data_IF_401496995968
#
_entry.id   IF_401496995968
#
_cell.length_a   1.000
_cell.length_b   1.000
_cell.length_c   1.000
_cell.angle_alpha   90.00
_cell.angle_beta   90.00
_cell.angle_gamma   90.00
#
_symmetry.space_group_name_H-M   'P 1'
#
loop_
_entity.id
_entity.type
_entity.pdbx_description
1 polymer ?
#
# COMPACT_ATOMS: atom_id res chain seq x y z
N UNK A 1 36.12 15.42 -11.61
CA UNK A 1 35.16 14.20 -11.87
C UNK A 1 34.17 14.34 -11.47
N UNK A 2 33.09 14.24 -12.27
CA UNK A 2 31.58 14.03 -11.71
C UNK A 2 31.34 12.60 -12.18
N UNK A 3 30.08 11.98 -11.20
CA UNK A 3 29.75 10.66 -11.37
C UNK A 3 28.17 10.79 -11.24
N UNK A 4 27.54 10.93 -12.41
CA UNK A 4 26.41 10.67 -12.51
C UNK A 4 25.67 9.29 -12.30
N UNK A 5 24.46 9.29 -11.28
CA UNK A 5 23.83 8.17 -11.43
C UNK A 5 22.59 8.45 -11.81
N UNK A 6 22.18 7.94 -12.80
CA UNK A 6 21.01 8.68 -13.76
C UNK A 6 20.02 7.50 -13.80
N UNK A 7 20.06 6.70 -12.70
CA UNK A 7 18.90 5.39 -12.64
C UNK A 7 18.98 4.46 -13.83
N UNK A 8 17.91 3.63 -14.09
CA UNK A 8 17.58 2.79 -15.46
C UNK A 8 16.49 2.52 -15.32
N UNK A 9 15.58 3.29 -17.13
CA UNK A 9 14.77 3.16 -17.40
C UNK A 9 13.88 1.56 -18.04
N UNK A 10 13.07 1.26 -17.30
CA UNK A 10 12.31 0.07 -17.26
C UNK A 10 12.26 -0.34 -18.80
N UNK A 11 13.13 -1.32 -19.32
CA UNK A 11 12.29 -1.97 -21.00
C UNK A 11 11.09 -1.93 -21.11
N UNK A 12 10.10 -0.68 -21.13
CA UNK A 12 8.70 -1.12 -21.36
C UNK A 12 8.52 -1.63 -22.78
N UNK A 13 8.97 -0.78 -23.83
CA UNK A 13 8.19 -1.09 -25.11
C UNK A 13 9.03 -3.13 -25.54
N UNK A 14 10.10 -3.32 -24.71
CA UNK A 14 10.22 -4.73 -24.68
C UNK A 14 9.00 -6.04 -24.00
N UNK A 15 8.32 -5.26 -23.09
CA UNK A 15 7.47 -5.61 -22.02
C UNK A 15 6.01 -5.93 -22.89
N UNK A 16 5.55 -4.76 -23.09
CA UNK A 16 4.71 -4.93 -24.32
C UNK A 16 4.77 -5.47 -25.93
N UNK A 17 5.88 -5.08 -26.26
CA UNK A 17 5.66 -6.48 -27.54
C UNK A 17 5.75 -8.02 -27.09
N UNK A 18 5.89 -8.79 -26.12
CA UNK A 18 4.83 -9.28 -25.65
C UNK A 18 3.06 -9.79 -25.30
N UNK A 19 2.20 -8.46 -25.87
CA UNK A 19 1.12 -7.96 -25.42
C UNK A 19 0.82 -8.07 -23.89
N UNK A 20 1.74 -7.68 -23.19
CA UNK A 20 1.59 -7.10 -21.85
C UNK A 20 1.13 -5.93 -21.76
N UNK A 21 0.30 -5.26 -21.02
CA UNK A 21 -0.48 -4.41 -20.78
C UNK A 21 0.15 -3.24 -19.61
N UNK A 22 0.05 -1.80 -19.81
CA UNK A 22 -0.12 -1.14 -18.78
C UNK A 22 -1.08 0.10 -18.92
N UNK A 23 -1.63 0.22 -17.54
CA UNK A 23 -2.57 0.97 -17.47
C UNK A 23 -2.48 2.02 -18.01
N UNK A 24 -1.46 2.81 -18.47
CA UNK A 24 -1.53 4.64 -18.75
C UNK A 24 -0.03 4.49 -19.57
N UNK A 25 -0.09 5.93 -20.39
CA UNK A 25 1.24 5.90 -21.12
C UNK A 25 2.40 6.72 -19.91
N UNK A 26 2.61 6.71 -19.05
CA UNK A 26 3.72 6.99 -17.84
C UNK A 26 4.72 5.90 -18.11
N UNK A 27 5.71 5.96 -18.49
CA UNK A 27 7.43 5.33 -18.61
C UNK A 27 7.61 5.21 -17.53
N UNK A 28 7.00 5.17 -16.05
CA UNK A 28 7.03 4.56 -14.69
C UNK A 28 5.79 3.57 -14.37
N UNK A 29 5.02 3.36 -15.23
CA UNK A 29 3.30 2.96 -15.26
C UNK A 29 4.20 0.99 -15.03
N UNK A 30 3.23 0.70 -13.97
CA UNK A 30 3.59 -0.84 -13.45
C UNK A 30 2.54 -1.88 -14.73
N UNK A 31 2.93 -2.62 -14.97
CA UNK A 31 1.68 -3.57 -15.34
C UNK A 31 0.64 -4.19 -14.81
N UNK A 32 -0.57 -4.33 -15.04
CA UNK A 32 -1.50 -4.99 -14.25
C UNK A 32 -1.06 -6.33 -14.02
N UNK A 33 -0.77 -6.67 -12.81
CA UNK A 33 -0.30 -8.12 -12.08
C UNK A 33 -1.64 -8.64 -11.08
N UNK A 34 -1.57 -10.30 -11.67
CA UNK A 34 -2.12 -10.85 -10.59
C UNK A 34 -1.85 -10.82 -8.98
N UNK A 35 -2.29 -10.86 -8.48
CA UNK A 35 -1.70 -11.36 -6.73
C UNK A 35 -0.68 -13.14 -6.90
N UNK A 36 -0.48 -13.58 -8.10
CA UNK A 36 0.35 -14.29 -8.88
C UNK A 36 1.31 -13.92 -9.35
N UNK A 37 1.34 -12.85 -9.82
CA UNK A 37 2.32 -11.58 -10.56
C UNK A 37 2.09 -12.08 -12.54
N UNK A 38 1.33 -12.88 -12.70
CA UNK A 38 0.91 -13.62 -14.01
C UNK A 38 -0.26 -11.87 -14.30
N UNK A 39 0.37 -11.55 -16.10
CA UNK A 39 0.33 -10.29 -16.43
C UNK A 39 -1.27 -11.14 -16.81
N UNK A 40 -2.13 -9.71 -18.07
CA UNK A 40 -2.69 -10.03 -18.52
C UNK A 40 -2.67 -11.28 -19.88
N UNK A 41 -1.28 -11.50 -19.89
CA UNK A 41 -0.97 -12.73 -20.88
C UNK A 41 -0.74 -14.12 -20.39
N UNK A 42 -2.07 -15.03 -20.45
CA UNK A 42 -1.39 -16.57 -19.87
C UNK A 42 -0.19 -17.17 -20.03
N UNK A 43 0.65 -17.21 -18.59
CA UNK A 43 1.58 -17.66 -18.83
C UNK A 43 2.73 -17.02 -18.64
N UNK A 44 2.73 -15.72 -18.81
CA UNK A 44 3.90 -14.48 -18.35
C UNK A 44 3.78 -13.80 -17.01
N UNK A 45 4.50 -14.33 -16.21
CA UNK A 45 5.05 -13.42 -15.20
C UNK A 45 5.78 -12.20 -15.47
N UNK A 46 5.51 -11.07 -14.61
CA UNK A 46 6.26 -10.19 -14.40
C UNK A 46 6.96 -9.67 -12.43
N UNK A 47 8.33 -10.07 -12.78
CA UNK A 47 8.66 -9.84 -11.31
C UNK A 47 9.52 -8.80 -11.35
N UNK A 48 10.08 -8.24 -9.86
CA UNK A 48 11.29 -7.43 -9.61
C UNK A 48 10.75 -6.03 -10.07
N UNK A 49 11.82 -5.62 -10.33
CA UNK A 49 11.58 -3.51 -10.85
C UNK A 49 10.47 -3.68 -11.82
N UNK A 50 10.47 -4.18 -13.37
CA UNK A 50 9.20 -4.37 -14.06
C UNK A 50 7.70 -4.21 -13.11
N UNK A 51 8.13 -4.98 -12.06
CA UNK A 51 6.64 -5.58 -11.49
C UNK A 51 6.51 -4.27 -10.01
N UNK A 52 7.14 -3.19 -10.48
CA UNK A 52 7.11 -2.12 -9.28
C UNK A 52 8.11 -2.80 -7.89
N UNK A 53 9.03 -3.83 -8.08
CA UNK A 53 9.73 -4.08 -6.92
C UNK A 53 11.05 -4.33 -6.90
N UNK A 54 12.14 -2.76 -6.87
CA UNK A 54 13.09 -2.62 -7.19
C UNK A 54 14.23 -3.25 -6.46
N UNK A 55 13.99 -4.05 -5.28
CA UNK A 55 15.04 -4.22 -4.24
C UNK A 55 14.98 -5.95 -4.53
N UNK A 56 16.25 -6.06 -4.54
CA UNK A 56 16.93 -7.48 -5.13
C UNK A 56 16.08 -8.82 -4.02
N UNK A 57 16.68 -8.00 -3.55
CA UNK A 57 15.70 -9.40 -1.90
C UNK A 57 14.15 -9.67 -2.31
N UNK A 58 13.47 -8.86 -2.63
CA UNK A 58 11.44 -8.78 -2.92
C UNK A 58 12.27 -9.86 -4.11
N UNK A 59 12.36 -9.37 -5.53
CA UNK A 59 12.51 -10.35 -6.83
C UNK A 59 13.07 -11.47 -7.00
N UNK A 60 13.82 -11.76 -5.63
CA UNK A 60 14.44 -13.39 -5.76
C UNK A 60 13.38 -14.09 -4.89
N UNK A 61 12.70 -13.48 -3.59
CA UNK A 61 11.10 -13.72 -2.84
C UNK A 61 9.93 -14.39 -4.23
N UNK A 62 9.83 -13.51 -4.69
CA UNK A 62 8.76 -13.59 -6.13
C UNK A 62 8.98 -14.55 -7.46
N UNK A 63 10.58 -14.32 -7.04
CA UNK A 63 10.93 -15.70 -8.32
C UNK A 63 10.95 -17.02 -7.95
N UNK A 64 10.89 -17.63 -6.90
CA UNK A 64 10.62 -18.42 -6.10
C UNK A 64 9.06 -18.67 -5.88
N UNK A 65 8.34 -17.87 -5.47
CA UNK A 65 6.90 -17.74 -5.25
C UNK A 65 6.25 -17.78 -6.86
N UNK A 66 6.79 -17.11 -8.37
CA UNK A 66 6.17 -17.91 -9.48
C UNK A 66 6.41 -19.05 -9.84
N UNK A 67 7.62 -20.07 -10.05
CA UNK A 67 8.03 -20.93 -9.54
C UNK A 67 6.71 -21.75 -9.00
N UNK A 68 6.77 -21.51 -7.55
CA UNK A 68 5.83 -22.83 -6.47
C UNK A 68 4.43 -22.16 -7.13
N UNK A 69 3.89 -21.41 -7.58
CA UNK A 69 2.66 -21.06 -8.59
C UNK A 69 2.44 -21.82 -10.04
N UNK A 70 3.49 -21.69 -10.69
CA UNK A 70 3.44 -22.61 -12.01
C UNK A 70 3.47 -23.76 -11.66
N UNK A 71 3.81 -24.56 -10.79
CA UNK A 71 3.90 -26.02 -10.50
C UNK A 71 2.44 -26.02 -9.18
N UNK A 72 1.59 -25.25 -8.97
CA UNK A 72 -0.09 -25.66 -8.49
C UNK A 72 0.17 -25.89 -7.51
N UNK A 73 1.32 -25.64 -6.21
CA UNK A 73 1.57 -25.02 -5.42
C UNK A 73 1.12 -24.00 -4.60
N UNK A 74 0.57 -24.03 -3.08
CA UNK A 74 0.02 -23.03 -2.36
C UNK A 74 1.32 -22.08 -1.42
N UNK A 75 1.82 -21.17 -1.84
CA UNK A 75 3.12 -20.54 -0.65
C UNK A 75 2.86 -19.23 -0.33
N UNK A 76 3.02 -18.85 1.03
CA UNK A 76 2.39 -17.48 1.58
C UNK A 76 3.63 -16.92 1.24
N UNK A 77 3.60 -15.79 0.44
CA UNK A 77 4.78 -15.12 0.46
C UNK A 77 5.21 -14.42 1.33
N UNK A 78 6.75 -14.14 1.25
CA UNK A 78 7.91 -14.05 2.33
C UNK A 78 7.57 -13.09 3.13
N UNK A 79 6.97 -12.16 2.69
CA UNK A 79 6.50 -11.10 4.10
C UNK A 79 5.34 -11.09 5.03
N UNK A 80 4.54 -12.31 4.61
CA UNK A 80 3.39 -12.70 4.90
C UNK A 80 2.78 -12.31 6.62
N UNK A 81 3.83 -12.83 6.99
CA UNK A 81 4.07 -13.13 8.60
C UNK A 81 4.18 -12.06 9.26
N UNK A 82 4.76 -10.49 8.56
CA UNK A 82 5.35 -9.65 9.12
C UNK A 82 4.11 -8.67 9.04
N UNK A 83 3.41 -8.90 7.75
CA UNK A 83 1.92 -7.88 7.58
C UNK A 83 0.59 -8.91 8.75
N UNK A 84 0.54 -10.32 8.58
CA UNK A 84 -0.24 -11.08 9.66
C UNK A 84 -0.01 -10.39 10.78
N UNK A 85 1.08 -10.05 11.54
CA UNK A 85 1.84 -9.95 12.95
C UNK A 85 0.96 -8.51 13.14
N UNK A 86 0.60 -7.30 12.23
CA UNK A 86 0.16 -6.14 12.08
C UNK A 86 -1.35 -6.32 12.00
N UNK A 87 -1.98 -6.94 11.66
CA UNK A 87 -3.24 -7.64 11.73
C UNK A 87 -3.77 -8.13 13.19
N UNK A 88 -2.52 -8.80 13.54
CA UNK A 88 -3.50 -9.78 15.22
C UNK A 88 -4.03 -8.87 15.69
N UNK A 89 -4.02 -7.81 16.00
CA UNK A 89 -4.82 -7.31 16.72
C UNK A 89 -6.11 -6.35 16.29
N UNK A 90 -6.45 -6.85 14.85
CA UNK A 90 -8.24 -6.71 14.49
C UNK A 90 -9.13 -7.94 14.58
N UNK A 91 -10.15 -7.26 14.93
CA UNK A 91 -11.13 -8.63 15.38
C UNK A 91 -11.42 -9.30 14.34
N UNK A 92 -11.15 -9.41 13.06
CA UNK A 92 -11.12 -10.16 11.97
C UNK A 92 -10.79 -11.56 11.77
N UNK A 93 -11.97 -12.98 11.77
CA UNK A 93 -11.20 -14.06 11.46
C UNK A 93 -10.85 -14.46 9.82
N UNK A 94 -10.13 -13.82 9.25
CA UNK A 94 -9.83 -13.44 7.44
C UNK A 94 -8.35 -13.84 7.53
N UNK A 95 -7.72 -13.90 6.64
CA UNK A 95 -6.09 -14.22 5.98
C UNK A 95 -5.80 -12.69 5.36
N UNK A 96 -4.51 -12.66 5.55
CA UNK A 96 -3.79 -11.70 4.85
C UNK A 96 -4.58 -11.14 4.03
N UNK A 97 -4.50 -12.14 2.78
CA UNK A 97 -4.76 -11.38 1.82
C UNK A 97 -6.47 -11.08 1.53
N UNK A 98 -6.92 -11.58 2.53
CA UNK A 98 -9.08 -11.25 2.77
C UNK A 98 -8.82 -9.79 3.15
N UNK A 99 -7.63 -9.47 4.24
CA UNK A 99 -7.78 -8.32 5.09
C UNK A 99 -7.33 -7.71 3.85
N UNK A 100 -6.16 -7.21 3.26
CA UNK A 100 -5.57 -6.44 2.55
C UNK A 100 -7.03 -5.96 1.52
N UNK A 101 -7.35 -7.03 0.89
CA UNK A 101 -8.18 -6.59 0.08
C UNK A 101 -9.51 -6.03 0.73
N UNK A 102 -10.13 -6.32 1.55
CA UNK A 102 -11.59 -5.47 2.28
C UNK A 102 -10.80 -3.97 2.45
N UNK A 103 -9.70 -3.90 3.46
CA UNK A 103 -9.13 -2.73 3.31
C UNK A 103 -8.86 -1.51 2.11
N UNK A 104 -8.31 -2.37 0.53
CA UNK A 104 -8.79 -1.52 -0.25
C UNK A 104 -9.47 -1.11 -1.01
N UNK A 105 -10.56 -2.04 -0.72
CA UNK A 105 -12.06 -1.70 -0.91
C UNK A 105 -12.76 -1.12 -0.44
N UNK A 106 -12.63 -0.68 1.01
CA UNK A 106 -13.26 0.01 2.24
C UNK A 106 -12.80 1.36 1.76
N UNK A 107 -11.58 2.17 1.37
CA UNK A 107 -10.75 3.11 1.84
C UNK A 107 -10.64 3.68 0.08
N UNK A 108 -10.98 4.44 -0.23
CA UNK A 108 -11.45 5.06 -1.46
C UNK A 108 -10.39 5.48 -2.37
N UNK A 109 -9.16 6.33 -1.17
CA UNK A 109 -7.95 6.59 -1.68
C UNK A 109 -6.81 5.52 -2.46
N UNK A 110 -7.41 4.56 -2.17
CA UNK A 110 -6.28 3.34 -2.59
C UNK A 110 -7.42 2.72 -3.71
N UNK A 111 -8.09 2.95 -4.70
CA UNK A 111 -8.64 2.61 -5.53
C UNK A 111 -8.21 2.00 -7.00
N UNK A 112 -7.21 3.08 -6.86
CA UNK A 112 -6.21 3.33 -8.17
C UNK A 112 -5.42 2.17 -7.74
N UNK A 113 -4.81 1.76 -6.38
CA UNK A 113 -3.40 0.82 -5.92
C UNK A 113 -3.81 -0.98 -6.20
N UNK A 114 -3.06 -1.22 -7.00
CA UNK A 114 -3.27 -2.51 -7.35
C UNK A 114 -2.50 -2.96 -6.16
N UNK A 115 -3.34 -4.68 -6.08
CA UNK A 115 -2.81 -5.88 -4.78
C UNK A 115 -1.70 -5.78 -3.88
N UNK A 116 -0.81 -5.62 -5.48
CA UNK A 116 0.73 -6.02 -4.83
C UNK A 116 1.50 -4.63 -4.29
N UNK A 117 1.01 -3.47 -4.77
CA UNK A 117 1.08 -2.15 -4.51
C UNK A 117 0.35 -2.09 -2.98
N UNK A 118 -0.54 -2.80 -2.93
CA UNK A 118 -1.16 -2.12 -1.26
C UNK A 118 -0.36 -2.73 -0.64
N UNK A 119 0.09 -4.04 -0.68
CA UNK A 119 0.18 -4.76 0.00
C UNK A 119 2.05 -4.37 0.48
N UNK A 120 2.87 -3.75 -0.60
CA UNK A 120 3.60 -3.11 -0.29
C UNK A 120 3.93 -1.94 0.45
N UNK A 121 2.82 -1.41 0.28
CA UNK A 121 2.10 0.08 1.13
C UNK A 121 2.05 -0.73 2.82
N UNK A 122 1.28 -1.32 3.12
CA UNK A 122 1.10 -2.32 4.45
C UNK A 122 2.40 -2.69 5.33
N UNK A 123 3.51 -3.13 4.48
CA UNK A 123 4.44 -3.44 4.72
C UNK A 123 5.36 -2.00 5.70
N UNK A 124 5.42 -0.88 5.09
CA UNK A 124 5.60 0.35 5.67
C UNK A 124 4.48 0.97 6.65
N UNK A 125 3.60 0.58 6.77
CA UNK A 125 1.65 1.13 7.38
C UNK A 125 1.72 0.35 8.81
N UNK A 126 1.15 1.39 9.85
CA UNK A 126 0.90 0.75 10.99
C UNK A 126 -0.28 0.26 11.33
N UNK A 127 -0.98 -0.27 11.97
CA UNK A 127 -2.60 -1.12 11.91
C UNK A 127 -2.74 -0.50 13.68
N UNK A 128 -3.63 0.54 14.05
CA UNK A 128 -4.09 0.92 15.36
C UNK A 128 -5.27 0.09 15.27
N UNK A 129 -5.73 -0.26 16.35
CA UNK A 129 -7.04 -0.20 16.79
C UNK A 129 -6.74 0.34 18.47
N UNK A 130 -7.96 1.63 18.41
CA UNK A 130 -8.28 2.48 19.28
C UNK A 130 -9.12 2.48 19.99
N UNK A 131 -9.19 2.75 21.07
CA UNK A 131 -11.16 3.19 21.95
C UNK A 131 -11.10 4.38 21.90
N UNK A 132 -12.65 4.43 22.36
CA UNK A 132 -13.34 5.54 21.65
C UNK A 132 -12.94 7.21 23.27
N UNK A 133 -12.35 7.78 22.47
CA UNK A 133 -11.99 9.02 23.53
C UNK A 133 -10.08 9.27 23.21
N UNK A 134 -9.93 8.15 22.90
CA UNK A 134 -8.33 8.11 22.28
C UNK A 134 -7.66 9.16 21.38
N UNK A 135 -6.62 9.79 21.85
CA UNK A 135 -6.60 11.19 21.40
C UNK A 135 -4.93 10.36 20.26
N UNK A 136 -5.49 10.59 18.61
CA UNK A 136 -4.49 10.12 18.16
C UNK A 136 -3.28 11.06 17.69
N UNK A 137 -3.58 12.29 17.55
CA UNK A 137 -2.63 13.31 17.72
C UNK A 137 -3.01 14.90 18.19
N UNK A 138 -2.72 15.37 18.41
CA UNK A 138 -2.74 17.08 19.34
C UNK A 138 -2.34 18.08 18.07
N UNK A 139 -2.71 19.03 17.99
CA UNK A 139 -2.79 20.43 17.54
C UNK A 139 -1.56 20.80 17.93
N UNK A 140 -0.55 21.25 17.12
CA UNK A 140 0.83 21.28 17.63
C UNK A 140 1.75 20.91 17.24
N UNK A 141 1.42 19.03 17.78
CA UNK A 141 2.37 17.87 17.33
C UNK A 141 3.39 17.82 15.73
N UNK A 142 4.05 17.56 15.68
CA UNK A 142 5.27 17.03 14.65
C UNK A 142 5.25 16.19 14.68
N UNK A 143 4.85 15.61 13.14
CA UNK A 143 4.33 14.44 12.95
C UNK A 143 3.87 14.92 11.61
N UNK A 144 4.67 13.72 10.89
CA UNK A 144 4.58 13.17 9.28
C UNK A 144 3.79 12.35 8.86
N UNK A 145 2.78 11.62 9.59
CA UNK A 145 1.96 10.22 9.01
C UNK A 145 0.58 10.95 8.79
N UNK A 146 0.19 10.38 7.81
CA UNK A 146 -1.65 10.24 7.59
C UNK A 146 -2.13 9.03 7.89
N UNK A 147 -3.15 9.25 8.02
CA UNK A 147 -4.43 8.15 8.17
C UNK A 147 -5.16 7.81 7.89
N UNK A 148 -6.06 6.72 7.58
CA UNK A 148 -6.94 6.38 6.60
C UNK A 148 -8.00 5.51 8.15
N UNK A 149 -9.16 5.74 7.84
CA UNK A 149 -10.70 4.89 8.54
C UNK A 149 -10.90 3.96 8.15
N UNK A 150 -10.31 2.75 8.96
CA UNK A 150 -11.20 1.29 7.76
C UNK A 150 -12.30 0.58 8.78
N UNK A 151 -12.37 1.12 10.39
CA UNK A 151 -13.46 1.52 10.89
C UNK A 151 -13.53 1.45 12.03
N UNK A 152 -15.30 2.02 12.41
CA UNK A 152 -15.48 3.35 13.33
C UNK A 152 -15.28 4.73 12.82
N UNK A 153 -15.34 5.84 13.48
CA UNK A 153 -15.09 7.36 13.25
C UNK A 153 -14.38 7.77 14.36
N UNK A 154 -13.51 8.92 13.85
CA UNK A 154 -13.12 9.94 14.84
C UNK A 154 -13.74 11.45 14.40
N UNK A 155 -13.36 12.14 15.69
CA UNK A 155 -13.67 13.47 15.85
C UNK A 155 -12.96 14.34 15.40
N UNK A 156 -12.60 15.60 15.01
CA UNK A 156 -11.17 16.10 14.59
C UNK A 156 -11.90 17.60 14.82
N UNK A 157 -11.43 18.32 16.00
CA UNK A 157 -11.36 19.36 16.39
C UNK A 157 -10.25 20.36 15.88
N UNK A 158 -11.16 21.47 15.44
CA UNK A 158 -10.15 22.35 14.47
C UNK A 158 -9.56 23.53 15.32
N UNK A 159 -10.54 23.94 16.09
CA UNK A 159 -10.37 24.88 17.10
C UNK A 159 -12.02 25.54 17.71
N UNK A 160 -11.90 26.45 18.61
CA UNK A 160 -12.97 27.24 18.82
C UNK A 160 -14.52 26.44 19.53
N UNK A 161 -14.48 25.21 19.64
CA UNK A 161 -15.78 24.43 19.49
C UNK A 161 -16.15 23.64 18.48
N UNK A 162 -15.53 24.32 17.19
CA UNK A 162 -15.73 22.87 15.98
C UNK A 162 -15.00 21.88 15.43
N UNK A 163 -16.23 20.85 15.75
CA UNK A 163 -15.72 19.43 15.48
C UNK A 163 -16.10 18.61 14.22
N UNK A 164 -15.70 18.13 13.70
CA UNK A 164 -16.01 17.19 12.23
C UNK A 164 -15.62 16.39 12.67
N UNK A 165 -16.72 14.98 12.45
CA UNK A 165 -17.06 14.07 12.66
C UNK A 165 -16.34 13.60 11.09
N UNK A 166 -15.59 12.21 11.22
CA UNK A 166 -14.90 11.89 9.91
C UNK A 166 -14.94 10.22 10.24
N UNK A 167 -16.02 9.16 9.19
CA UNK A 167 -16.24 7.71 9.46
C UNK A 167 -15.39 6.99 8.06
N UNK A 168 -15.60 5.77 8.35
CA UNK A 168 -15.30 4.64 7.47
C UNK A 168 -14.67 5.46 5.74
N UNK A 169 -13.38 5.26 5.56
CA UNK A 169 -13.29 5.17 3.88
C UNK A 169 -12.61 6.94 3.79
N UNK A 170 -12.69 7.66 4.87
CA UNK A 170 -11.93 9.09 5.00
C UNK A 170 -10.46 9.13 5.23
N UNK A 171 -9.96 10.04 5.05
CA UNK A 171 -8.21 9.92 6.07
C UNK A 171 -8.37 11.40 6.59
N UNK A 172 -7.34 11.63 7.25
CA UNK A 172 -7.16 12.81 8.09
C UNK A 172 -5.23 12.85 8.38
N UNK A 173 -5.03 14.13 8.22
CA UNK A 173 -3.42 14.09 8.74
C UNK A 173 -2.58 14.08 7.93
N UNK A 174 -3.05 14.42 6.11
CA UNK A 174 -1.92 14.82 5.29
C UNK A 174 -1.75 16.13 4.97
N UNK A 175 -2.43 17.02 5.77
CA UNK A 175 -2.07 18.67 5.56
C UNK A 175 -0.34 18.88 6.14
N UNK A 176 -0.20 18.14 7.41
CA UNK A 176 0.98 18.00 7.69
C UNK A 176 2.46 17.50 6.58
N UNK A 177 1.89 16.08 6.23
CA UNK A 177 3.08 15.75 5.19
C UNK A 177 2.82 16.31 3.86
N UNK A 178 1.86 17.08 3.75
CA UNK A 178 1.82 17.83 1.93
C UNK A 178 2.88 19.23 2.71
N UNK A 179 2.37 19.90 3.83
CA UNK A 179 2.84 21.17 4.09
C UNK A 179 4.06 21.38 4.89
N UNK A 180 4.43 20.14 5.24
CA UNK A 180 5.86 20.16 6.27
C UNK A 180 5.27 20.95 7.74
N UNK A 181 3.69 21.28 8.17
CA UNK A 181 3.89 22.20 9.10
C UNK A 181 3.72 20.82 10.15
N UNK A 182 3.46 21.83 11.62
CA UNK A 182 2.42 21.11 12.39
C UNK A 182 0.94 20.74 12.21
N UNK A 183 0.72 19.90 12.89
CA UNK A 183 -0.54 19.49 13.12
C UNK A 183 -1.69 20.53 13.32
N UNK A 184 -2.63 20.70 12.34
CA UNK A 184 -3.57 22.20 12.42
C UNK A 184 -4.73 21.53 13.40
N UNK A 185 -4.91 20.58 13.89
CA UNK A 185 -6.42 19.78 14.44
C UNK A 185 -5.45 18.41 15.18
N UNK A 186 -6.32 19.37 16.39
CA UNK A 186 -6.33 17.48 17.77
C UNK A 186 -7.47 16.36 16.54
N UNK A 187 -6.92 15.52 17.24
CA UNK A 187 -8.16 14.49 16.49
C UNK A 187 -8.17 12.81 17.61
N UNK A 188 -9.12 12.52 17.89
CA UNK A 188 -9.83 11.99 19.04
C UNK A 188 -10.56 11.01 18.30
#
# INVERSE_FOLDING_TARGET
RIIGRLGAIAPRRLVESFGIEFPNDDPNAIPALSSQYESNVPGIYVIGALGGYPLIKQAMNQGYEVVEYILGNKVKPADNDLIAAKFSSLPLDLDVDEVLELMRQRIPVFEHVNALQFRELMLDSEVHVMRKGHVIFTKNDYDNSFYTIFEGDVVIEVGEGLHIQSGVGNFFGEMSLISGRRRSATVL
#
